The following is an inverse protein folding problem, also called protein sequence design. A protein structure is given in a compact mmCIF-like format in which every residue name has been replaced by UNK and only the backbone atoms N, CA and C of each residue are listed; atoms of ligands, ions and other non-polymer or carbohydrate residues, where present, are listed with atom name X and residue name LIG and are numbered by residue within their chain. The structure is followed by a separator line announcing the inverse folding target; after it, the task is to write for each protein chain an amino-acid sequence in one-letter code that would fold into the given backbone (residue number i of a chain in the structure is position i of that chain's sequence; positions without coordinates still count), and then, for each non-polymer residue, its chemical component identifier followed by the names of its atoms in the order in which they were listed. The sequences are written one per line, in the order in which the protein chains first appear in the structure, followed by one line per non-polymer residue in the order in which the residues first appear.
data_IF_513490397086
#
_entry.id   IF_513490397086
#
_cell.length_a   1.000
_cell.length_b   1.000
_cell.length_c   1.000
_cell.angle_alpha   90.00
_cell.angle_beta   90.00
_cell.angle_gamma   90.00
#
_symmetry.space_group_name_H-M   'P 1'
#
loop_
_entity.id
_entity.type
_entity.pdbx_description
1 polymer ?
#
# COMPACT_ATOMS: atom_id res chain seq x y z
N UNK A 1 18.60 -4.76 -30.40
CA UNK A 1 17.87 -6.29 -30.02
C UNK A 1 18.01 -6.33 -28.10
N UNK A 2 16.85 -5.68 -27.41
CA UNK A 2 17.10 -5.82 -26.09
C UNK A 2 16.69 -7.20 -25.97
N UNK A 3 17.66 -8.01 -25.45
CA UNK A 3 16.95 -9.19 -25.05
C UNK A 3 16.59 -9.53 -23.74
N UNK A 4 15.01 -9.60 -23.94
CA UNK A 4 14.66 -9.73 -22.19
C UNK A 4 14.40 -10.62 -21.92
N UNK A 5 15.70 -10.73 -20.96
CA UNK A 5 16.38 -11.91 -20.69
C UNK A 5 14.97 -13.01 -19.13
N UNK A 6 14.02 -13.31 -19.65
CA UNK A 6 13.60 -14.20 -18.79
C UNK A 6 13.66 -15.47 -19.51
N UNK A 7 14.58 -16.24 -18.54
CA UNK A 7 15.18 -17.54 -18.97
C UNK A 7 14.27 -18.70 -18.53
N UNK A 8 13.48 -18.68 -17.65
CA UNK A 8 12.73 -19.87 -17.78
C UNK A 8 11.31 -19.62 -16.89
N UNK A 9 10.23 -19.85 -17.44
CA UNK A 9 8.98 -19.67 -16.59
C UNK A 9 9.05 -21.05 -16.38
N UNK A 10 9.06 -22.08 -15.16
CA UNK A 10 8.18 -23.18 -14.77
C UNK A 10 7.27 -23.49 -13.90
N UNK A 11 6.61 -24.30 -13.61
CA UNK A 11 5.25 -24.56 -12.42
C UNK A 11 6.59 -25.51 -11.59
N UNK A 12 6.27 -25.45 -10.29
CA UNK A 12 6.56 -25.88 -9.24
C UNK A 12 5.43 -27.12 -9.02
N UNK A 13 5.91 -28.26 -8.25
CA UNK A 13 5.03 -29.02 -8.20
C UNK A 13 4.08 -29.31 -7.58
N UNK A 14 3.33 -28.04 -6.46
CA UNK A 14 2.59 -27.76 -6.24
C UNK A 14 1.88 -26.64 -7.15
N UNK A 15 1.77 -26.56 -8.36
CA UNK A 15 1.29 -25.53 -9.36
C UNK A 15 1.68 -24.22 -9.17
N UNK A 16 3.01 -23.61 -8.79
CA UNK A 16 3.48 -22.52 -8.64
C UNK A 16 4.12 -21.89 -9.40
N UNK A 17 3.40 -20.62 -10.14
CA UNK A 17 4.54 -20.01 -11.33
C UNK A 17 5.76 -19.69 -10.33
N UNK A 18 6.80 -20.51 -11.10
CA UNK A 18 8.08 -19.54 -10.90
C UNK A 18 8.97 -18.94 -12.18
N UNK A 19 9.14 -17.94 -12.11
CA UNK A 19 10.13 -17.16 -13.16
C UNK A 19 11.63 -16.96 -12.55
N UNK A 20 12.51 -16.94 -13.08
CA UNK A 20 14.08 -16.60 -13.45
C UNK A 20 13.98 -15.30 -13.85
N UNK A 21 14.20 -14.32 -13.41
CA UNK A 21 14.66 -12.99 -14.15
C UNK A 21 16.24 -13.16 -14.53
N UNK A 22 16.96 -12.42 -15.44
CA UNK A 22 18.14 -12.71 -15.96
C UNK A 22 19.13 -11.89 -14.98
N UNK A 23 18.68 -11.09 -13.97
CA UNK A 23 19.62 -10.69 -12.97
C UNK A 23 19.98 -11.96 -11.96
N UNK A 24 19.47 -13.38 -12.10
CA UNK A 24 19.97 -13.87 -11.18
C UNK A 24 19.42 -14.42 -10.17
N UNK A 25 18.79 -13.21 -9.57
CA UNK A 25 18.56 -13.16 -7.60
C UNK A 25 17.01 -13.31 -7.94
N UNK A 26 15.87 -12.60 -8.90
CA UNK A 26 14.96 -12.47 -8.66
C UNK A 26 13.85 -13.53 -9.19
N UNK A 27 12.97 -14.06 -8.90
CA UNK A 27 11.68 -14.61 -8.41
C UNK A 27 10.73 -14.51 -8.48
N UNK A 28 9.90 -14.66 -8.88
CA UNK A 28 8.51 -14.21 -8.96
C UNK A 28 7.54 -15.76 -9.03
N UNK A 29 6.29 -15.77 -7.65
CA UNK A 29 5.38 -16.99 -7.40
C UNK A 29 3.89 -16.16 -7.44
N UNK A 30 3.17 -17.70 -7.79
CA UNK A 30 1.73 -16.91 -7.56
C UNK A 30 1.66 -18.24 -6.74
N UNK A 31 0.81 -17.70 -5.18
CA UNK A 31 -0.08 -18.82 -4.37
C UNK A 31 -1.14 -18.60 -4.57
N UNK A 32 -1.74 -19.73 -3.91
CA UNK A 32 -3.46 -19.91 -4.40
C UNK A 32 -4.07 -18.51 -4.18
N UNK A 33 -5.22 -17.94 -4.58
CA UNK A 33 -6.13 -17.10 -4.31
C UNK A 33 -5.48 -16.21 -4.91
N UNK A 34 -4.15 -15.63 -5.75
CA UNK A 34 -3.79 -15.12 -6.38
C UNK A 34 -2.71 -14.26 -6.23
N UNK A 35 -2.20 -14.18 -5.05
CA UNK A 35 -1.46 -14.03 -4.03
C UNK A 35 0.05 -13.65 -4.96
N UNK A 36 0.76 -12.93 -5.11
CA UNK A 36 1.92 -12.52 -5.82
C UNK A 36 3.08 -12.10 -4.97
N UNK A 37 4.19 -13.45 -4.74
CA UNK A 37 5.49 -13.29 -4.14
C UNK A 37 6.70 -13.01 -4.76
N UNK A 38 7.41 -11.75 -4.78
CA UNK A 38 8.33 -11.23 -5.45
C UNK A 38 9.70 -11.49 -4.80
N UNK A 39 10.63 -12.10 -5.05
CA UNK A 39 11.76 -12.03 -3.96
C UNK A 39 13.02 -11.42 -4.69
N UNK A 40 13.86 -11.04 -4.25
CA UNK A 40 15.25 -10.44 -4.70
C UNK A 40 16.40 -11.13 -3.83
N UNK A 41 17.55 -11.87 -3.99
CA UNK A 41 18.65 -12.60 -3.10
C UNK A 41 19.37 -11.12 -3.83
N UNK A 42 20.03 -10.58 -2.68
CA UNK A 42 20.64 -9.96 -2.77
C UNK A 42 22.18 -10.19 -1.93
N UNK A 43 23.65 -10.50 -2.54
CA UNK A 43 24.60 -11.29 -1.91
C UNK A 43 25.45 -10.03 -1.55
N UNK A 44 26.04 -10.49 -0.19
CA UNK A 44 26.95 -8.95 0.46
C UNK A 44 25.88 -8.33 1.43
N UNK A 45 24.44 -8.41 2.07
CA UNK A 45 23.79 -7.76 2.56
C UNK A 45 23.46 -8.76 3.91
N UNK A 46 23.29 -8.33 5.01
CA UNK A 46 22.39 -8.83 6.33
C UNK A 46 21.54 -8.37 6.50
N UNK A 47 20.94 -7.64 6.07
CA UNK A 47 19.47 -7.01 6.22
C UNK A 47 18.62 -7.55 5.13
N UNK A 48 17.19 -7.42 5.64
CA UNK A 48 16.30 -8.04 4.05
C UNK A 48 14.66 -6.34 5.12
N UNK A 49 14.76 -5.94 3.25
CA UNK A 49 13.15 -5.63 3.05
C UNK A 49 12.02 -6.47 3.09
N UNK A 50 11.04 -6.38 3.36
CA UNK A 50 9.67 -6.71 3.63
C UNK A 50 9.04 -5.73 2.84
N UNK A 51 7.78 -6.08 1.41
CA UNK A 51 6.62 -4.85 1.56
C UNK A 51 5.99 -6.24 0.87
N UNK A 52 4.46 -5.35 1.60
CA UNK A 52 2.94 -6.27 1.45
C UNK A 52 2.28 -5.05 0.57
N UNK A 53 2.53 -4.85 -0.54
CA UNK A 53 1.77 -4.20 -1.56
C UNK A 53 0.56 -4.59 -1.66
N UNK A 54 -0.51 -3.67 -1.35
CA UNK A 54 -2.31 -3.94 -1.92
C UNK A 54 -2.57 -3.17 -2.66
N UNK A 55 -2.80 -3.44 -4.20
CA UNK A 55 -3.13 -2.49 -5.16
C UNK A 55 -4.48 -1.39 -4.84
N UNK A 56 -4.76 -1.14 -3.91
CA UNK A 56 -5.89 -0.05 -3.92
C UNK A 56 -5.17 1.16 -2.73
N UNK A 57 -5.79 2.28 -3.58
CA UNK A 57 -5.32 3.39 -2.71
C UNK A 57 -6.65 4.54 -3.00
N UNK A 58 -6.32 5.74 -2.85
CA UNK A 58 -7.49 6.59 -3.12
C UNK A 58 -8.27 6.91 -4.55
N UNK A 59 -7.70 6.42 -5.37
CA UNK A 59 -8.21 6.44 -6.61
C UNK A 59 -9.37 5.21 -6.65
N UNK A 60 -9.40 4.10 -5.92
CA UNK A 60 -10.36 2.88 -5.59
C UNK A 60 -11.71 3.58 -5.06
N UNK A 61 -11.76 4.50 -4.37
CA UNK A 61 -12.57 5.17 -3.24
C UNK A 61 -13.43 6.16 -4.05
N UNK A 62 -15.17 5.80 -3.42
CA UNK A 62 -16.19 6.86 -3.98
C UNK A 62 -15.98 7.80 -2.77
N UNK A 63 -16.77 9.02 -3.48
CA UNK A 63 -16.76 10.23 -2.92
C UNK A 63 -17.07 10.13 -1.12
N UNK A 64 -17.68 8.62 -0.94
CA UNK A 64 -17.99 8.40 0.35
C UNK A 64 -17.51 8.13 1.35
N UNK A 65 -16.16 7.16 0.26
CA UNK A 65 -15.37 6.31 0.90
C UNK A 65 -13.88 7.07 0.78
N UNK A 66 -13.94 8.61 0.48
CA UNK A 66 -12.93 9.36 0.30
C UNK A 66 -12.42 9.40 1.34
N UNK A 67 -10.61 9.00 1.54
CA UNK A 67 -10.06 9.11 2.81
C UNK A 67 -9.58 7.95 3.31
N UNK A 68 -10.63 6.83 2.88
CA UNK A 68 -10.62 5.34 3.94
C UNK A 68 -9.41 4.80 3.86
N UNK A 69 -8.83 4.27 2.48
CA UNK A 69 -7.49 4.14 1.85
C UNK A 69 -6.24 4.33 3.37
N UNK A 70 -6.04 5.68 3.51
CA UNK A 70 -5.53 6.19 4.14
C UNK A 70 -5.35 6.28 5.93
N UNK A 71 -6.98 6.02 5.87
CA UNK A 71 -7.30 5.11 7.08
C UNK A 71 -7.03 4.51 7.88
N UNK A 72 -6.94 3.22 6.76
CA UNK A 72 -6.68 1.98 6.87
C UNK A 72 -5.22 1.60 6.99
N UNK A 73 -4.75 2.76 6.79
CA UNK A 73 -3.44 2.90 6.91
C UNK A 73 -2.87 2.69 8.05
N UNK A 74 -3.22 3.53 9.05
CA UNK A 74 -3.30 4.16 10.57
C UNK A 74 -3.83 2.64 11.24
N UNK A 75 -4.81 2.30 10.82
CA UNK A 75 -6.10 1.35 11.70
C UNK A 75 -5.11 0.20 12.01
N UNK A 76 -4.64 -0.34 11.14
CA UNK A 76 -4.05 -1.92 10.78
C UNK A 76 -2.61 -2.04 11.41
N UNK A 77 -1.88 -0.60 12.28
CA UNK A 77 -1.26 -0.86 13.39
C UNK A 77 -1.50 -0.78 14.83
N UNK A 78 -3.25 -0.80 14.71
CA UNK A 78 -3.89 -0.73 16.10
C UNK A 78 -4.21 -1.87 16.92
N UNK A 79 -4.09 -2.75 15.82
CA UNK A 79 -3.93 -4.64 16.85
C UNK A 79 -5.04 -5.83 15.57
N UNK A 80 -4.48 -6.76 16.12
CA UNK A 80 -5.07 -7.81 15.87
C UNK A 80 -5.79 -8.95 16.80
N UNK A 81 -5.85 -9.87 16.77
CA UNK A 81 -6.49 -10.93 17.74
C UNK A 81 -5.14 -11.25 18.67
N UNK A 82 -4.26 -11.10 18.11
CA UNK A 82 -3.20 -11.86 18.99
C UNK A 82 -1.99 -10.68 18.87
N UNK A 83 -1.58 -9.82 18.66
CA UNK A 83 -0.86 -8.81 19.28
C UNK A 83 -1.77 -7.31 18.98
N UNK A 84 -1.33 -6.66 20.21
CA UNK A 84 -1.64 -4.97 20.24
C UNK A 84 -1.24 -4.06 19.71
N UNK A 85 -1.49 -2.84 19.54
CA UNK A 85 -0.33 -1.78 18.94
C UNK A 85 1.01 -1.97 19.12
N UNK A 86 0.81 -1.61 20.78
CA UNK A 86 2.35 -1.84 21.41
C UNK A 86 2.97 -2.95 21.80
N UNK A 87 2.28 -4.10 20.78
CA UNK A 87 3.11 -5.57 20.76
C UNK A 87 3.72 -5.58 19.15
N UNK A 88 3.12 -4.59 18.77
CA UNK A 88 3.44 -5.01 16.66
C UNK A 88 4.36 -4.08 16.88
N UNK A 89 4.67 -2.92 16.95
CA UNK A 89 5.62 -2.15 16.88
C UNK A 89 6.84 -2.62 18.00
N UNK A 90 6.70 -3.16 19.24
CA UNK A 90 7.91 -3.47 19.78
C UNK A 90 8.93 -4.90 19.34
N UNK A 91 7.90 -5.86 18.32
CA UNK A 91 8.50 -6.51 17.62
C UNK A 91 8.99 -6.67 16.99
N UNK A 92 9.25 -5.37 15.81
CA UNK A 92 9.77 -4.89 15.08
C UNK A 92 11.11 -4.27 15.52
N UNK A 93 10.94 -3.02 16.89
CA UNK A 93 11.75 -2.35 17.27
C UNK A 93 12.88 -3.02 18.32
N UNK A 94 12.19 -3.94 18.85
CA UNK A 94 13.52 -5.01 19.86
C UNK A 94 14.40 -5.34 19.22
N UNK A 95 13.97 -5.47 18.12
CA UNK A 95 15.47 -6.10 17.00
C UNK A 95 16.03 -5.18 16.16
N UNK A 96 15.90 -4.27 16.16
CA UNK A 96 16.69 -2.57 15.84
C UNK A 96 15.91 -2.44 14.23
N UNK A 97 14.71 -3.24 13.96
CA UNK A 97 14.12 -3.19 12.37
C UNK A 97 13.11 -1.52 12.70
N UNK A 98 12.86 -1.72 11.41
CA UNK A 98 11.82 -0.65 11.04
C UNK A 98 10.56 -1.12 10.31
N UNK A 99 9.25 -0.61 11.12
CA UNK A 99 8.13 -0.91 10.59
C UNK A 99 7.18 0.62 10.22
N UNK A 100 7.15 0.52 8.83
CA UNK A 100 6.07 1.67 8.51
C UNK A 100 5.07 1.36 7.16
N UNK A 101 4.42 2.33 7.06
CA UNK A 101 3.48 2.13 5.59
C UNK A 101 3.34 3.60 4.91
N UNK A 102 2.78 3.84 3.78
CA UNK A 102 2.41 4.30 2.95
C UNK A 102 1.51 4.65 1.93
N UNK A 103 0.38 5.25 1.68
CA UNK A 103 -0.64 5.23 1.04
C UNK A 103 -0.82 6.15 -0.26
N UNK A 104 -0.96 5.85 -1.30
CA UNK A 104 -0.75 6.70 -2.60
C UNK A 104 -2.26 6.12 -3.35
N UNK A 105 -1.99 7.14 -4.48
CA UNK A 105 -3.09 7.30 -5.11
C UNK A 105 -3.63 5.86 -5.83
N UNK A 106 -2.33 4.73 -5.93
CA UNK A 106 -2.92 3.59 -6.99
C UNK A 106 -2.63 2.37 -6.09
N UNK A 107 -2.38 2.70 -4.89
CA UNK A 107 -1.87 1.43 -3.86
C UNK A 107 -1.43 1.84 -2.49
N UNK A 108 -1.30 0.67 -1.86
CA UNK A 108 -1.29 1.13 -0.36
C UNK A 108 0.39 0.15 -0.03
N UNK A 109 1.09 0.71 1.09
CA UNK A 109 2.61 -0.49 1.39
C UNK A 109 2.62 -0.74 2.44
N UNK A 110 2.78 -2.24 3.46
CA UNK A 110 2.92 -1.84 4.70
C UNK A 110 4.63 -2.77 4.80
N UNK A 111 5.27 -1.69 5.24
CA UNK A 111 7.20 -2.57 5.29
C UNK A 111 7.47 -2.29 6.38
N UNK A 112 8.66 -3.52 5.97
CA UNK A 112 9.42 -3.74 7.32
C UNK A 112 10.54 -4.02 6.86
N UNK A 113 11.98 -3.74 7.68
CA UNK A 113 13.51 -3.79 7.16
C UNK A 113 13.80 -4.42 8.28
N UNK A 114 14.56 -5.31 8.47
CA UNK A 114 15.07 -5.91 9.80
C UNK A 114 16.83 -6.97 9.36
N UNK A 115 17.23 -7.87 10.01
CA UNK A 115 18.58 -8.55 9.84
C UNK A 115 17.51 -9.90 8.97
N UNK A 116 18.67 -10.33 8.62
CA UNK A 116 18.39 -11.93 7.64
C UNK A 116 17.56 -12.56 9.02
N UNK A 117 18.14 -12.85 9.87
CA UNK A 117 17.98 -13.57 11.20
C UNK A 117 16.13 -13.25 11.63
N UNK A 118 16.01 -11.77 11.87
CA UNK A 118 14.51 -12.08 12.06
C UNK A 118 13.11 -11.87 11.17
N UNK A 119 14.23 -11.91 9.87
CA UNK A 119 12.84 -12.37 8.59
C UNK A 119 11.46 -13.06 8.73
N UNK A 120 11.81 -14.25 9.39
CA UNK A 120 11.00 -15.02 10.07
C UNK A 120 9.70 -14.30 10.32
N UNK A 121 9.62 -13.82 11.47
CA UNK A 121 8.95 -12.78 12.45
C UNK A 121 8.47 -11.78 11.81
N UNK A 122 9.42 -11.27 11.53
CA UNK A 122 8.76 -9.64 10.47
C UNK A 122 7.95 -10.08 8.84
N UNK A 123 7.81 -11.15 8.85
CA UNK A 123 6.82 -11.74 7.92
C UNK A 123 5.83 -12.26 8.40
N UNK A 124 5.96 -12.68 9.76
CA UNK A 124 4.58 -13.55 10.59
C UNK A 124 3.92 -11.94 11.15
N UNK A 125 4.86 -10.80 11.56
CA UNK A 125 4.12 -9.76 12.44
C UNK A 125 3.56 -8.68 10.90
N UNK A 126 4.04 -8.76 9.86
CA UNK A 126 3.17 -7.83 8.99
C UNK A 126 2.18 -8.48 7.87
N UNK A 127 2.19 -9.62 8.09
CA UNK A 127 1.21 -10.46 7.59
C UNK A 127 -0.49 -10.53 8.48
N UNK A 128 0.68 -10.75 9.91
CA UNK A 128 -0.70 -10.75 10.42
C UNK A 128 -1.74 -9.54 10.42
N UNK A 129 -0.76 -8.23 10.76
CA UNK A 129 -1.49 -6.82 10.79
C UNK A 129 -2.30 -6.40 9.62
N UNK A 130 -1.52 -6.89 8.30
CA UNK A 130 -2.35 -6.38 6.98
C UNK A 130 -3.34 -7.76 6.56
N UNK A 131 -3.04 -8.74 7.30
CA UNK A 131 -4.17 -9.60 7.03
C UNK A 131 -5.45 -9.57 8.15
N UNK A 132 -5.12 -9.35 9.47
CA UNK A 132 -6.08 -9.91 10.63
C UNK A 132 -6.54 -8.88 11.53
N UNK A 133 -6.07 -7.30 10.66
CA UNK A 133 -6.54 -5.85 11.56
C UNK A 133 -8.15 -6.36 12.14
N UNK A 134 -8.42 -6.00 13.60
CA UNK A 134 -9.89 -5.81 13.90
C UNK A 134 -10.88 -4.54 13.59
N UNK A 135 -9.93 -2.99 13.31
CA UNK A 135 -10.78 -2.05 12.89
C UNK A 135 -11.70 -1.89 13.80
N UNK A 136 -11.41 -1.80 15.07
CA UNK A 136 -12.16 -1.60 16.40
C UNK A 136 -12.93 -0.21 16.10
N UNK A 137 -14.31 -0.18 16.69
CA UNK A 137 -14.99 1.47 17.14
C UNK A 137 -13.97 2.58 17.38
N UNK A 138 -13.61 1.89 18.83
CA UNK A 138 -12.74 2.97 19.40
C UNK A 138 -11.45 3.67 18.75
N UNK A 139 -10.43 2.31 18.07
CA UNK A 139 -9.50 2.72 17.45
C UNK A 139 -10.15 3.71 16.32
N UNK A 140 -11.18 3.61 15.80
CA UNK A 140 -11.72 4.38 14.60
C UNK A 140 -12.09 5.73 15.31
N UNK A 141 -12.05 6.14 15.76
CA UNK A 141 -12.66 7.39 16.94
C UNK A 141 -11.38 7.78 17.23
N UNK A 142 -10.40 6.75 17.79
CA UNK A 142 -8.90 8.23 17.99
C UNK A 142 -8.58 8.26 17.14
N UNK A 143 -8.21 7.38 15.79
CA UNK A 143 -7.54 7.83 14.78
C UNK A 143 -8.21 8.56 13.83
N UNK A 144 -9.47 9.49 13.95
CA UNK A 144 -10.14 10.05 13.22
C UNK A 144 -9.70 11.57 13.43
N UNK A 145 -9.13 11.34 15.05
CA UNK A 145 -8.71 13.06 15.34
C UNK A 145 -7.31 13.03 15.31
N UNK A 146 -6.54 11.56 15.12
CA UNK A 146 -4.77 12.17 14.11
C UNK A 146 -5.26 12.39 12.44
N UNK A 147 -6.26 11.88 11.99
CA UNK A 147 -6.10 12.15 10.44
C UNK A 147 -6.54 13.75 10.53
N UNK A 148 -7.72 14.18 11.47
CA UNK A 148 -8.35 15.33 10.91
C UNK A 148 -7.19 16.47 11.72
N UNK A 149 -5.96 16.30 12.23
CA UNK A 149 -5.00 16.70 12.64
C UNK A 149 -4.40 16.91 11.59
N UNK A 150 -3.90 15.85 11.04
CA UNK A 150 -3.04 15.89 9.52
C UNK A 150 -3.51 16.64 8.58
N UNK A 151 -5.08 16.85 8.23
CA UNK A 151 -5.62 16.74 7.28
C UNK A 151 -5.16 18.60 7.30
N UNK A 152 -5.36 19.39 8.90
CA UNK A 152 -4.90 20.38 9.20
C UNK A 152 -3.66 21.13 8.94
N UNK A 153 -2.51 20.05 8.95
CA UNK A 153 -1.12 20.35 8.79
C UNK A 153 -0.50 20.57 7.34
N UNK A 154 -1.69 19.85 6.66
CA UNK A 154 -1.22 19.81 5.21
C UNK A 154 -1.61 20.64 4.11
N UNK A 155 -3.02 21.27 4.73
CA UNK A 155 -3.79 22.67 4.92
C UNK A 155 -2.79 23.50 5.06
N UNK A 156 -2.32 23.64 5.87
CA UNK A 156 -1.08 24.86 6.43
C UNK A 156 -0.25 24.69 5.57
N UNK A 157 0.32 23.89 4.99
CA UNK A 157 1.54 24.02 4.49
C UNK A 157 1.44 24.49 2.74
N UNK A 158 1.38 25.82 2.43
CA UNK A 158 1.79 25.61 0.72
C UNK A 158 2.07 25.24 -0.20
N UNK A 159 3.18 23.98 -0.04
CA UNK A 159 3.95 23.33 -1.02
C UNK A 159 2.87 22.03 -0.91
N UNK A 160 2.43 21.64 -0.24
CA UNK A 160 1.42 20.32 -0.50
C UNK A 160 0.50 20.67 -1.16
N UNK A 161 -0.24 21.78 -0.69
CA UNK A 161 -1.68 22.65 -0.82
C UNK A 161 -1.25 22.43 -2.59
N UNK A 162 -0.21 22.94 -3.03
CA UNK A 162 -0.03 24.10 -4.32
C UNK A 162 -0.16 22.50 -5.44
N UNK A 163 0.39 21.35 -4.91
CA UNK A 163 0.20 20.14 -5.66
C UNK A 163 -1.27 19.65 -5.81
N UNK A 164 -1.87 19.84 -4.67
CA UNK A 164 -3.05 19.26 -4.44
C UNK A 164 -4.24 20.21 -5.45
N UNK A 165 -3.79 21.45 -5.44
CA UNK A 165 -4.78 22.67 -6.19
C UNK A 165 -3.89 22.13 -7.55
N UNK A 166 -3.34 21.52 -8.15
CA UNK A 166 -2.62 21.72 -9.31
C UNK A 166 -3.55 19.90 -9.72
N UNK A 167 -3.29 19.08 -8.95
CA UNK A 167 -3.59 17.47 -9.43
C UNK A 167 -5.08 17.84 -9.77
N UNK A 168 -6.30 18.59 -8.79
CA UNK A 168 -7.68 19.07 -9.19
C UNK A 168 -7.41 19.69 -10.14
N UNK A 169 -7.03 20.83 -10.76
CA UNK A 169 -6.91 21.83 -11.50
C UNK A 169 -6.68 20.56 -13.40
N UNK A 170 -5.86 20.06 -13.06
CA UNK A 170 -5.68 19.21 -14.59
C UNK A 170 -6.46 17.72 -14.67
N UNK A 171 -7.42 16.97 -13.35
CA UNK A 171 -7.41 15.80 -13.24
C UNK A 171 -9.22 16.34 -12.74
N UNK A 172 -9.88 17.52 -12.35
CA UNK A 172 -11.07 17.72 -12.07
C UNK A 172 -11.42 16.60 -10.64
N UNK A 173 -12.51 16.33 -10.84
CA UNK A 173 -13.13 15.78 -9.78
C UNK A 173 -13.15 14.53 -10.10
N UNK A 174 -12.20 13.76 -10.41
CA UNK A 174 -11.95 12.61 -10.81
C UNK A 174 -11.59 11.90 -10.07
N UNK A 175 -11.42 10.28 -9.77
CA UNK A 175 -11.14 9.24 -8.85
C UNK A 175 -9.11 9.68 -8.25
N UNK A 176 -8.83 9.98 -9.43
CA UNK A 176 -7.41 10.71 -9.26
C UNK A 176 -7.07 12.48 -8.86
N UNK A 177 -7.87 12.85 -9.19
CA UNK A 177 -7.61 14.85 -8.60
C UNK A 177 -8.38 14.77 -6.92
N UNK A 178 -9.21 13.56 -6.52
CA UNK A 178 -9.47 14.41 -5.23
C UNK A 178 -7.54 13.85 -4.47
N UNK A 179 -8.18 14.39 -2.96
CA UNK A 179 -6.56 14.12 -2.29
C UNK A 179 -6.28 12.29 -1.45
N UNK A 180 -5.63 12.19 -1.01
CA UNK A 180 -5.24 10.82 -0.14
C UNK A 180 -5.75 10.61 0.82
N UNK A 181 -5.64 12.06 1.82
CA UNK A 181 -5.93 12.19 3.01
C UNK A 181 -7.58 12.32 2.84
N UNK A 182 -8.49 12.49 1.82
CA UNK A 182 -9.56 12.31 1.58
C UNK A 182 -10.04 14.05 2.12
N UNK A 183 -10.85 14.26 2.69
CA UNK A 183 -11.56 15.97 3.12
C UNK A 183 -12.18 15.63 4.53
N UNK A 184 -12.05 16.75 5.22
CA UNK A 184 -12.83 16.97 6.42
C UNK A 184 -14.07 16.49 6.42
N UNK A 185 -14.48 16.61 5.94
CA UNK A 185 -16.48 16.06 5.82
C UNK A 185 -16.53 14.63 5.44
N UNK A 186 -15.65 13.78 4.54
CA UNK A 186 -15.39 12.74 4.13
C UNK A 186 -14.90 12.04 5.46
N UNK A 187 -14.13 12.38 6.29
CA UNK A 187 -13.19 11.54 7.21
C UNK A 187 -14.38 11.78 8.63
N UNK A 188 -14.76 12.86 8.69
CA UNK A 188 -15.89 12.90 9.97
C UNK A 188 -17.20 11.99 9.43
N UNK A 189 -17.36 11.72 7.86
CA UNK A 189 -18.74 10.97 7.63
C UNK A 189 -18.37 9.71 7.95
N UNK A 190 -16.90 8.62 7.50
CA UNK A 190 -16.97 7.46 7.58
C UNK A 190 -17.08 6.99 9.04
N UNK A 191 -17.75 5.92 9.06
CA UNK A 191 -17.98 5.33 9.65
C UNK A 191 -17.40 3.62 9.73
N UNK A 192 -17.49 3.29 11.20
CA UNK A 192 -16.55 2.11 11.47
C UNK A 192 -17.02 1.10 10.43
N UNK A 193 -17.75 0.75 10.47
CA UNK A 193 -18.69 -0.50 9.50
C UNK A 193 -18.24 -0.15 7.85
N UNK A 194 -18.19 0.79 7.56
CA UNK A 194 -18.21 1.07 6.27
C UNK A 194 -16.57 1.17 5.89
N UNK A 195 -15.26 1.36 6.72
CA UNK A 195 -14.30 1.01 6.47
C UNK A 195 -14.03 -0.13 6.86
N UNK A 196 -14.41 -0.86 7.67
CA UNK A 196 -14.34 -2.74 7.74
C UNK A 196 -14.56 -3.17 6.75
N UNK A 197 -16.43 -2.93 5.90
CA UNK A 197 -16.60 -3.66 4.45
C UNK A 197 -15.09 -3.15 3.73
N UNK A 198 -15.36 -2.09 3.71
CA UNK A 198 -13.93 -1.71 2.84
C UNK A 198 -12.56 -2.71 2.60
N UNK A 199 -11.67 -2.63 3.94
CA UNK A 199 -11.00 -3.38 4.11
C UNK A 199 -11.03 -4.76 3.76
N UNK A 200 -12.17 -5.62 4.11
CA UNK A 200 -12.69 -6.66 3.79
C UNK A 200 -12.72 -7.03 2.51
N UNK A 201 -13.28 -6.19 1.32
CA UNK A 201 -13.48 -6.47 0.20
C UNK A 201 -12.17 -6.21 -0.40
N UNK A 202 -11.30 -5.26 -0.27
CA UNK A 202 -10.39 -4.80 -0.71
C UNK A 202 -8.80 -5.19 -0.54
N UNK A 203 -8.75 -5.59 0.65
CA UNK A 203 -7.97 -6.50 1.12
C UNK A 203 -7.80 -7.92 0.81
N UNK A 204 -7.53 -8.65 -0.64
CA UNK A 204 -7.61 -10.07 -0.84
C UNK A 204 -6.01 -10.08 -1.17
N UNK A 205 -5.94 -11.43 -1.61
CA UNK A 205 -4.76 -11.98 -1.77
C UNK A 205 -4.54 -11.81 -3.12
N UNK A 206 -5.89 -11.81 -4.11
CA UNK A 206 -5.30 -11.20 -5.75
C UNK A 206 -4.91 -9.65 -5.65
N UNK A 207 -5.12 -8.89 -5.20
CA UNK A 207 -5.08 -7.76 -4.41
C UNK A 207 -3.15 -7.25 -4.48
N UNK A 208 -2.84 -8.49 -3.68
CA UNK A 208 -1.50 -8.20 -3.03
C UNK A 208 -0.21 -8.66 -3.78
N UNK A 209 0.73 -7.86 -3.28
CA UNK A 209 2.35 -8.52 -3.76
C UNK A 209 3.03 -8.38 -2.83
N UNK A 210 3.64 -9.28 -2.24
CA UNK A 210 4.66 -9.45 -1.00
C UNK A 210 5.94 -9.25 -1.70
N UNK A 211 6.31 -8.46 -1.56
CA UNK A 211 7.80 -8.44 -2.18
C UNK A 211 9.10 -7.94 -1.17
N UNK A 212 9.91 -9.07 -1.53
CA UNK A 212 10.80 -9.25 -0.14
C UNK A 212 12.45 -9.05 -1.16
N UNK A 213 13.73 -8.23 -0.40
CA UNK A 213 14.47 -8.27 -1.20
C UNK A 213 15.81 -8.27 0.33
N UNK A 214 16.89 -9.18 0.08
CA UNK A 214 17.53 -9.12 0.71
C UNK A 214 18.82 -10.44 0.97
N UNK A 215 19.03 -10.65 1.44
CA UNK A 215 20.08 -11.80 2.30
C UNK A 215 19.17 -12.63 3.01
N UNK A 216 18.26 -13.69 1.32
CA UNK A 216 17.37 -14.82 1.09
C UNK A 216 17.16 -15.96 0.55
N UNK A 217 16.90 -16.54 0.91
CA UNK A 217 16.84 -18.04 0.09
C UNK A 217 15.08 -18.00 -0.14
N UNK A 218 15.07 -18.43 -1.69
CA UNK A 218 13.83 -17.80 -2.07
C UNK A 218 12.96 -19.19 -2.01
N UNK A 219 13.02 -20.16 -2.10
CA UNK A 219 12.07 -21.47 -1.39
C UNK A 219 11.95 -21.61 0.13
N UNK A 220 12.58 -21.03 0.71
CA UNK A 220 12.49 -20.42 2.25
C UNK A 220 11.46 -19.56 2.64
N UNK A 221 11.89 -18.60 1.91
CA UNK A 221 10.83 -16.97 1.80
C UNK A 221 9.24 -17.74 1.20
N UNK A 222 9.59 -18.00 0.28
CA UNK A 222 7.90 -18.87 -0.34
C UNK A 222 7.36 -19.40 1.02
N UNK A 223 8.00 -20.30 1.72
CA UNK A 223 7.22 -21.28 2.27
C UNK A 223 7.24 -20.45 3.78
N UNK A 224 7.81 -19.66 4.02
CA UNK A 224 7.15 -18.53 5.40
C UNK A 224 5.88 -17.34 4.86
N UNK A 225 6.21 -17.23 3.92
CA UNK A 225 4.60 -16.27 2.88
C UNK A 225 3.51 -17.23 2.98
N UNK A 226 3.84 -18.31 2.56
CA UNK A 226 2.82 -18.93 2.11
C UNK A 226 1.82 -19.57 3.38
N UNK A 227 2.52 -19.63 5.01
CA UNK A 227 2.29 -20.03 5.83
C UNK A 227 1.83 -18.81 6.54
N UNK A 228 2.08 -17.93 6.67
CA UNK A 228 1.35 -16.57 7.22
C UNK A 228 0.57 -16.36 5.97
N UNK A 229 -0.11 -16.33 5.46
CA UNK A 229 -1.05 -16.50 4.37
C UNK A 229 -1.76 -17.45 4.41
N UNK A 230 -1.71 -18.27 5.67
CA UNK A 230 -2.45 -20.04 5.17
C UNK A 230 -3.91 -20.15 5.15
N UNK A 231 -4.33 -19.11 5.79
CA UNK A 231 -6.07 -18.72 6.11
C UNK A 231 -6.33 -17.83 5.18
N UNK A 232 -5.87 -17.45 4.43
CA UNK A 232 -6.00 -15.96 3.61
C UNK A 232 -6.44 -16.49 2.23
N UNK A 233 -5.01 -18.03 1.69
CA UNK A 233 -5.25 -18.14 0.55
C UNK A 233 -5.64 -18.86 -0.20
N UNK A 234 -7.36 -18.49 -0.14
CA UNK A 234 -8.24 -19.37 -1.00
C UNK A 234 -9.51 -18.67 -1.25
N UNK A 235 -9.99 -18.95 -2.40
CA UNK A 235 -10.44 -18.26 -3.14
C UNK A 235 -10.22 -18.53 -5.15
N UNK A 236 -11.01 -17.76 -5.72
CA UNK A 236 -10.48 -17.53 -7.15
C UNK A 236 -9.05 -17.48 -7.72
N UNK A 237 -8.33 -17.98 -8.23
CA UNK A 237 -6.92 -17.15 -8.85
C UNK A 237 -6.73 -16.17 -9.17
N UNK A 238 -8.53 -15.96 -9.76
CA UNK A 238 -8.21 -14.40 -10.70
C UNK A 238 -7.36 -12.84 -10.30
N UNK A 239 -6.46 -12.54 -11.25
CA UNK A 239 -6.21 -11.48 -10.80
C UNK A 239 -6.81 -10.37 -10.49
N UNK A 240 -6.21 -9.22 -9.70
CA UNK A 240 -7.10 -8.14 -9.23
C UNK A 240 -7.50 -7.71 -10.49
N UNK A 241 -8.91 -6.82 -10.41
CA UNK A 241 -9.57 -6.09 -11.22
C UNK A 241 -8.65 -5.31 -11.75
N UNK A 242 -8.53 -5.17 -13.17
CA UNK A 242 -8.01 -4.08 -14.46
C UNK A 242 -8.72 -3.43 -13.59
N UNK A 243 -7.58 -1.93 -13.25
CA UNK A 243 -8.31 -0.96 -13.16
C UNK A 243 -8.24 -0.44 -14.57
N UNK A 244 -9.71 -0.43 -14.90
CA UNK A 244 -10.01 -0.23 -16.54
C UNK A 244 -10.49 1.93 -16.27
N UNK A 245 -10.47 2.42 -17.69
CA UNK A 245 -10.29 4.26 -17.64
C UNK A 245 -9.47 4.42 -18.76
N UNK A 246 -9.70 4.84 -19.75
CA UNK A 246 -8.72 6.37 -20.03
C UNK A 246 -9.46 7.35 -19.74
N UNK A 247 -8.30 7.87 -18.69
CA UNK A 247 -8.71 9.33 -18.28
C UNK A 247 -8.96 10.17 -19.43
N UNK A 248 -10.20 10.81 -19.82
CA UNK A 248 -9.95 12.12 -20.85
C UNK A 248 -9.77 13.37 -19.71
N UNK A 249 -9.24 13.37 -19.93
CA UNK A 249 -8.41 15.20 -19.66
C UNK A 249 -10.04 15.85 -19.95
N UNK A 250 -9.95 16.63 -18.68
CA UNK A 250 -11.28 17.63 -18.78
C UNK A 250 -10.62 18.81 -19.88
N UNK A 251 -11.46 19.41 -20.99
CA UNK A 251 -11.28 19.85 -21.70
C UNK A 251 -10.95 21.13 -21.46
N UNK A 252 -10.99 21.17 -20.06
CA UNK A 252 -10.71 23.11 -19.97
C UNK A 252 -9.55 23.03 -18.97
N UNK A 253 -8.84 21.97 -19.14
CA UNK A 253 -7.97 21.53 -17.72
C UNK A 253 -6.83 22.62 -18.10
N UNK A 254 -6.91 23.81 -19.02
CA UNK A 254 -5.82 25.14 -19.33
C UNK A 254 -5.80 26.43 -18.22
N UNK A 255 -5.49 26.33 -17.60
CA UNK A 255 -5.41 27.94 -16.64
C UNK A 255 -4.62 27.71 -15.83
N UNK A 256 -4.91 29.36 -15.31
CA UNK A 256 -3.88 30.17 -14.31
C UNK A 256 -5.19 29.67 -13.01
N UNK A 257 -4.81 28.45 -11.76
CA UNK A 257 -5.45 28.50 -10.82
C UNK A 257 -4.44 29.44 -9.54
N UNK A 258 -4.95 30.29 -8.58
CA UNK A 258 -4.25 30.93 -7.79
C UNK A 258 -5.05 31.01 -6.48
N UNK A 259 -4.52 30.30 -4.98
CA UNK A 259 -4.62 29.77 -3.74
C UNK A 259 -3.82 31.20 -3.61
N UNK A 260 -5.05 32.09 -2.69
CA UNK A 260 -4.34 33.54 -2.04
C UNK A 260 -4.05 32.99 -0.76
N UNK A 261 -3.00 32.94 -0.32
CA UNK A 261 -2.97 33.21 1.46
C UNK A 261 -2.43 33.79 1.80
N UNK A 262 -1.91 34.29 3.42
CA UNK A 262 -0.48 34.79 3.89
C UNK A 262 -0.08 34.33 4.10
N UNK A 263 0.89 34.06 3.44
CA UNK A 263 2.08 33.29 3.72
C UNK A 263 3.60 33.96 2.91
N UNK A 264 4.74 33.70 3.26
CA UNK A 264 5.48 34.73 3.56
C UNK A 264 6.43 34.21 2.02
N UNK A 265 6.30 32.88 0.94
CA UNK A 265 6.35 32.12 -0.24
C UNK A 265 5.10 31.55 -1.24
N UNK A 266 5.37 32.40 -2.30
CA UNK A 266 4.91 31.76 -3.78
C UNK A 266 5.13 30.25 -3.98
N UNK A 267 4.32 29.13 -3.82
CA UNK A 267 4.95 28.13 -4.56
C UNK A 267 4.25 27.69 -6.02
N UNK A 268 4.74 27.47 -6.83
CA UNK A 268 4.36 27.30 -8.55
C UNK A 268 4.38 25.85 -8.88
N UNK A 269 3.47 25.27 -9.19
CA UNK A 269 3.61 24.24 -10.07
C UNK A 269 3.56 24.22 -11.41
N UNK A 270 3.92 24.12 -12.55
CA UNK A 270 3.76 24.18 -13.68
C UNK A 270 3.83 22.72 -14.63
N UNK A 271 2.64 22.49 -15.24
CA UNK A 271 2.60 21.25 -15.76
C UNK A 271 1.52 21.31 -17.38
N UNK A 272 1.69 19.87 -18.23
CA UNK A 272 1.17 20.16 -19.18
C UNK A 272 0.96 18.21 -19.24
N UNK A 273 -0.20 18.09 -20.13
CA UNK A 273 -0.51 16.12 -20.28
C UNK A 273 0.63 15.90 -21.05
N UNK A 274 0.98 14.81 -20.19
CA UNK A 274 2.17 13.86 -20.58
C UNK A 274 1.73 13.02 -21.66
N UNK A 275 2.31 12.18 -21.94
CA UNK A 275 2.47 10.83 -23.16
C UNK A 275 2.00 9.60 -22.42
#
# INVERSE_FOLDING_TARGET
MTDTGITRAGLLPDGTLCEELLSGTVRRAVLPGGLRVLTEKVPGVRSVAIGIWVGVGSRDESPLTAGCSHYLEHLLFKGTPSRDALTISAAIEAVGGELNAFTTKEYTCYYVRVLDSDLADAVEVLSDMVCHSLVTADDVEAERGVILEEIAMHDDDPSDVVHDVFTSAVLGDTELGRPVLGTTESIEGLKRDTIAEYYRSRYTPSEMVVAIAGNIDHERTLALVASAFADRLGGTDAPGAVRGGSYAYPADAAGLVVNRRPTEQAHVVLGTVGM
#
